data_IF_446249030339
#
_entry.id   IF_446249030339
#
_cell.length_a   1.000
_cell.length_b   1.000
_cell.length_c   1.000
_cell.angle_alpha   90.00
_cell.angle_beta   90.00
_cell.angle_gamma   90.00
#
_symmetry.space_group_name_H-M   'P 1'
#
loop_
_entity.id
_entity.type
_entity.pdbx_description
1 polymer ?
#
# COMPACT_ATOMS: atom_id res chain seq x y z
N UNK A 1 5.67 -2.16 3.69
CA UNK A 1 5.59 -3.51 3.50
C UNK A 1 4.76 -3.97 4.61
N UNK A 2 3.63 -4.78 4.47
CA UNK A 2 2.82 -5.16 5.54
C UNK A 2 2.81 -6.97 5.44
N UNK A 3 3.14 -7.30 6.39
CA UNK A 3 3.34 -9.10 6.49
C UNK A 3 2.70 -9.71 7.56
N UNK A 4 2.34 -11.13 7.27
CA UNK A 4 1.87 -11.62 8.47
C UNK A 4 2.75 -13.04 8.15
N UNK A 5 3.01 -13.39 9.68
CA UNK A 5 3.88 -15.22 9.72
C UNK A 5 2.54 -15.85 10.09
N UNK A 6 2.70 -17.10 10.01
CA UNK A 6 2.12 -18.19 10.67
C UNK A 6 3.09 -19.30 10.53
N UNK A 7 3.09 -19.62 11.90
CA UNK A 7 3.64 -20.92 12.51
C UNK A 7 3.75 -21.36 14.09
N UNK A 8 3.36 -22.61 14.34
CA UNK A 8 2.79 -23.18 15.45
C UNK A 8 3.75 -22.85 16.68
N UNK A 9 5.47 -22.39 16.34
CA UNK A 9 6.13 -22.39 17.17
C UNK A 9 6.54 -20.51 17.58
N UNK A 10 5.96 -20.36 18.85
CA UNK A 10 6.35 -18.97 18.96
C UNK A 10 7.53 -18.30 19.21
N UNK A 11 8.40 -19.11 19.44
CA UNK A 11 9.60 -18.58 19.13
C UNK A 11 10.16 -18.14 18.01
N UNK A 12 9.81 -19.44 16.74
CA UNK A 12 10.00 -19.24 15.38
C UNK A 12 9.44 -17.85 15.21
N UNK A 13 7.82 -17.17 15.40
CA UNK A 13 7.45 -16.12 14.91
C UNK A 13 8.22 -14.71 15.22
N UNK A 14 8.29 -14.57 16.63
CA UNK A 14 9.12 -13.87 16.81
C UNK A 14 10.98 -14.14 16.30
N UNK A 15 11.44 -14.73 16.20
CA UNK A 15 12.55 -14.96 15.47
C UNK A 15 12.50 -13.61 14.17
N UNK A 16 11.38 -14.24 13.02
CA UNK A 16 11.44 -13.67 11.98
C UNK A 16 10.70 -11.97 11.81
N UNK A 17 9.64 -12.53 12.93
CA UNK A 17 9.81 -10.80 13.01
C UNK A 17 10.66 -9.59 13.63
N UNK A 18 11.56 -10.47 14.39
CA UNK A 18 12.35 -9.95 14.75
C UNK A 18 13.29 -8.96 13.52
N UNK A 19 13.43 -10.00 12.81
CA UNK A 19 14.31 -9.78 11.60
C UNK A 19 13.35 -8.70 10.81
N UNK A 20 12.23 -9.12 10.58
CA UNK A 20 11.45 -8.23 9.64
C UNK A 20 11.56 -6.89 9.84
N UNK A 21 11.06 -6.59 11.03
CA UNK A 21 11.43 -5.32 11.85
C UNK A 21 12.25 -4.07 11.96
N UNK A 22 13.67 -5.12 11.57
CA UNK A 22 14.81 -4.94 11.54
C UNK A 22 15.17 -4.30 10.26
N UNK A 23 15.22 -5.05 8.89
CA UNK A 23 15.14 -4.91 7.86
C UNK A 23 13.85 -3.68 7.16
N UNK A 24 12.83 -3.20 7.74
CA UNK A 24 11.93 -2.83 7.36
C UNK A 24 10.81 -1.78 8.45
N UNK A 25 12.04 -1.44 9.11
CA UNK A 25 11.31 -0.93 10.88
C UNK A 25 9.83 0.13 10.30
N UNK A 26 9.52 0.68 9.65
CA UNK A 26 8.26 1.31 9.20
C UNK A 26 7.15 0.15 8.59
N UNK A 27 7.37 -1.06 8.86
CA UNK A 27 6.66 -2.01 7.99
C UNK A 27 5.71 -2.39 9.16
N UNK A 28 4.14 -2.69 9.01
CA UNK A 28 3.55 -3.65 9.71
C UNK A 28 3.70 -5.08 9.78
N UNK A 29 4.21 -5.73 10.57
CA UNK A 29 4.66 -7.09 10.71
C UNK A 29 3.68 -7.64 12.04
N UNK A 30 3.05 -8.62 11.40
CA UNK A 30 2.04 -9.33 12.25
C UNK A 30 2.52 -10.48 12.82
N UNK A 31 2.10 -11.81 13.17
CA UNK A 31 2.69 -12.95 13.75
C UNK A 31 1.51 -13.58 14.51
N UNK A 32 1.29 -14.89 14.13
CA UNK A 32 0.25 -15.91 14.58
C UNK A 32 0.27 -17.15 14.69
N UNK A 33 -0.07 -17.68 15.76
CA UNK A 33 0.07 -19.16 15.73
C UNK A 33 -0.82 -20.45 15.59
N UNK A 34 -1.64 -20.07 14.74
CA UNK A 34 -3.11 -20.47 14.14
C UNK A 34 -3.45 -20.21 12.89
N UNK A 35 -3.66 -20.88 12.63
CA UNK A 35 -4.05 -20.75 10.34
C UNK A 35 -5.21 -20.28 10.47
N UNK A 36 -5.88 -20.60 11.24
CA UNK A 36 -7.45 -19.76 11.79
C UNK A 36 -7.36 -18.08 11.70
N UNK A 37 -6.22 -17.78 12.82
CA UNK A 37 -5.97 -16.96 12.89
C UNK A 37 -5.51 -15.86 11.50
N UNK A 38 -4.55 -16.43 10.67
CA UNK A 38 -3.98 -15.98 9.97
C UNK A 38 -5.02 -15.71 8.49
N UNK A 39 -5.59 -16.79 8.26
CA UNK A 39 -6.69 -16.66 7.52
C UNK A 39 -7.78 -15.30 8.02
N UNK A 40 -8.25 -15.03 8.83
CA UNK A 40 -9.17 -14.19 9.42
C UNK A 40 -8.17 -12.71 8.91
N UNK A 41 -6.68 -12.76 9.24
CA UNK A 41 -6.20 -11.54 9.01
C UNK A 41 -5.76 -11.09 7.65
N UNK A 42 -5.77 -12.52 7.09
CA UNK A 42 -5.37 -11.82 5.69
C UNK A 42 -6.88 -11.58 4.58
N UNK A 43 -7.81 -12.51 5.22
CA UNK A 43 -8.86 -11.37 5.03
C UNK A 43 -9.71 -9.95 5.23
N UNK A 44 -9.08 -9.31 5.91
CA UNK A 44 -9.16 -8.60 6.67
C UNK A 44 -8.19 -7.28 6.58
N UNK A 45 -7.18 -7.57 6.04
CA UNK A 45 -5.93 -6.51 6.02
C UNK A 45 -5.28 -7.06 4.38
N UNK A 46 -4.96 -6.24 3.58
CA UNK A 46 -4.55 -6.13 2.57
C UNK A 46 -2.72 -6.25 2.97
N UNK A 47 -2.32 -7.34 2.52
CA UNK A 47 -1.26 -7.67 3.22
C UNK A 47 -0.28 -8.06 1.75
N UNK A 48 1.42 -7.68 2.14
CA UNK A 48 2.36 -7.57 1.07
C UNK A 48 2.60 -9.04 0.67
N UNK A 49 2.88 -9.50 1.43
CA UNK A 49 3.79 -11.05 1.77
C UNK A 49 3.45 -11.44 3.49
N UNK A 50 3.17 -13.70 2.80
CA UNK A 50 2.87 -13.81 3.90
C UNK A 50 3.89 -14.74 3.99
N UNK A 51 4.12 -15.23 4.97
CA UNK A 51 5.29 -16.31 5.60
C UNK A 51 4.42 -17.62 6.45
N UNK A 52 4.87 -18.86 5.94
CA UNK A 52 3.74 -19.87 6.47
C UNK A 52 4.59 -20.41 6.39
N UNK A 53 4.15 -21.73 7.71
CA UNK A 53 5.31 -22.64 8.21
C UNK A 53 4.56 -23.86 7.33
N UNK A 54 5.19 -24.96 7.00
CA UNK A 54 5.11 -25.99 6.05
C UNK A 54 4.12 -26.79 6.87
N UNK A 55 4.68 -26.85 8.48
CA UNK A 55 3.93 -27.67 9.35
C UNK A 55 3.19 -27.15 10.72
N UNK A 56 2.29 -26.64 10.65
CA UNK A 56 1.50 -25.81 11.81
C UNK A 56 0.57 -27.05 12.38
N UNK A 57 0.79 -26.95 13.64
CA UNK A 57 -0.39 -27.81 14.20
C UNK A 57 -2.31 -28.48 13.97
N UNK A 58 -2.24 -27.35 13.88
CA UNK A 58 -3.67 -27.33 12.94
C UNK A 58 -4.13 -27.16 11.79
N UNK A 59 -3.01 -26.95 10.49
CA UNK A 59 -3.00 -27.23 9.01
C UNK A 59 -1.78 -27.74 8.48
N UNK A 60 -1.93 -27.58 7.12
CA UNK A 60 -0.47 -28.15 6.47
C UNK A 60 -0.67 -26.83 5.97
N UNK A 61 0.44 -26.08 5.54
CA UNK A 61 0.67 -24.97 5.24
C UNK A 61 1.43 -24.87 3.51
N UNK A 62 1.20 -26.03 2.69
CA UNK A 62 1.03 -26.65 1.62
C UNK A 62 -0.22 -26.36 0.87
N UNK A 63 -1.04 -27.07 2.09
CA UNK A 63 -2.52 -26.94 1.45
C UNK A 63 -3.02 -25.27 1.50
N UNK A 64 -2.71 -24.46 2.80
CA UNK A 64 -2.82 -23.19 2.59
C UNK A 64 -2.63 -22.14 2.09
N UNK A 65 -1.34 -22.31 1.32
CA UNK A 65 -0.56 -22.21 0.20
C UNK A 65 -1.96 -22.07 -1.09
N UNK A 66 -2.13 -23.30 -1.34
CA UNK A 66 -2.84 -23.34 -2.09
C UNK A 66 -4.30 -23.18 -2.49
N UNK A 67 -4.66 -22.70 -1.42
CA UNK A 67 -6.15 -22.09 -1.02
C UNK A 67 -5.59 -20.40 -0.95
N UNK A 68 -4.73 -19.88 -0.77
CA UNK A 68 -4.68 -18.67 -1.26
C UNK A 68 -4.44 -18.37 -2.69
N UNK A 69 -3.78 -19.48 -2.87
CA UNK A 69 -3.28 -18.65 -5.01
C UNK A 69 -4.43 -18.84 -5.19
N UNK A 70 -5.70 -19.39 -5.15
CA UNK A 70 -6.98 -19.27 -5.47
C UNK A 70 -7.97 -17.94 -5.30
N UNK A 71 -7.48 -17.44 -3.55
CA UNK A 71 -8.56 -16.33 -3.08
C UNK A 71 -7.49 -15.11 -3.33
N UNK A 72 -6.51 -14.92 -3.49
CA UNK A 72 -5.09 -13.93 -3.02
C UNK A 72 -4.11 -14.25 -4.14
N UNK A 73 -4.45 -14.18 -5.52
CA UNK A 73 -3.36 -14.33 -6.49
C UNK A 73 -2.21 -13.80 -6.50
N UNK A 74 -2.63 -12.65 -6.24
CA UNK A 74 -1.18 -11.39 -6.14
C UNK A 74 -0.53 -11.62 -4.65
N UNK A 75 -0.61 -12.25 -3.62
CA UNK A 75 -0.23 -12.35 -2.16
C UNK A 75 1.13 -12.96 -2.49
N UNK A 76 2.28 -12.52 -2.07
CA UNK A 76 3.58 -12.72 -2.06
C UNK A 76 3.45 -14.19 -1.01
N UNK A 77 3.08 -15.07 -1.05
CA UNK A 77 3.78 -16.53 -0.12
C UNK A 77 5.07 -16.59 -0.37
N UNK A 78 6.06 -16.95 0.60
CA UNK A 78 7.27 -17.61 1.12
C UNK A 78 6.42 -18.27 2.12
N UNK A 79 7.26 -19.84 1.86
CA UNK A 79 6.89 -21.00 2.63
C UNK A 79 8.36 -20.64 3.66
N UNK A 80 8.47 -20.91 5.37
CA UNK A 80 8.87 -21.07 5.82
C UNK A 80 9.26 -22.03 6.70
N UNK A 81 10.36 -22.94 6.35
CA UNK A 81 10.25 -24.14 7.24
C UNK A 81 10.82 -24.73 8.01
N UNK A 82 11.49 -25.46 8.41
CA UNK A 82 12.76 -26.59 9.18
C UNK A 82 12.73 -27.91 8.15
N UNK A 83 11.84 -27.87 7.24
CA UNK A 83 11.74 -29.34 5.91
C UNK A 83 12.14 -28.56 4.83
N UNK A 84 13.43 -29.02 4.49
CA UNK A 84 14.01 -28.67 3.76
C UNK A 84 13.66 -29.67 1.86
N UNK A 85 12.99 -30.71 2.64
CA UNK A 85 12.76 -31.49 1.55
C UNK A 85 10.87 -31.32 0.62
N UNK A 86 10.70 -29.94 1.28
CA UNK A 86 9.41 -29.86 0.59
C UNK A 86 9.47 -28.56 -0.45
N UNK A 87 10.83 -28.18 -0.90
CA UNK A 87 10.85 -27.43 -1.76
C UNK A 87 10.64 -27.40 -2.97
N UNK A 88 10.44 -29.10 -3.49
CA UNK A 88 9.80 -29.23 -5.06
C UNK A 88 8.24 -28.89 -4.68
N UNK A 89 7.33 -29.34 -4.01
CA UNK A 89 5.77 -29.29 -3.57
C UNK A 89 5.88 -27.48 -3.68
N UNK A 90 6.61 -26.53 -3.16
CA UNK A 90 6.63 -25.11 -3.40
C UNK A 90 6.93 -24.55 -4.52
N UNK A 91 7.38 -24.74 -5.20
CA UNK A 91 8.17 -24.75 -6.54
C UNK A 91 6.69 -25.26 -7.61
N UNK A 92 5.57 -26.00 -7.47
CA UNK A 92 4.27 -26.80 -8.32
C UNK A 92 3.72 -25.22 -7.84
N UNK A 93 3.58 -24.80 -6.21
CA UNK A 93 2.85 -23.95 -6.50
C UNK A 93 3.42 -22.56 -6.39
N UNK A 94 4.30 -22.33 -7.44
CA UNK A 94 4.58 -20.57 -7.69
C UNK A 94 4.86 -20.08 -6.53
N UNK A 95 5.02 -20.20 -5.13
CA UNK A 95 5.55 -19.53 -4.23
C UNK A 95 6.41 -18.23 -4.53
N UNK A 96 6.04 -16.68 -4.07
CA UNK A 96 7.40 -16.08 -3.93
C UNK A 96 8.58 -16.56 -3.83
N UNK A 97 8.60 -17.23 -2.72
CA UNK A 97 9.94 -17.69 -2.03
C UNK A 97 9.82 -18.61 -1.31
N UNK A 98 11.25 -19.56 -0.65
CA UNK A 98 11.64 -20.76 -0.29
C UNK A 98 12.50 -20.38 1.05
N UNK A 99 11.85 -20.85 2.27
CA UNK A 99 13.78 -20.11 3.39
C UNK A 99 13.51 -21.45 4.09
N UNK A 100 14.44 -22.11 4.60
CA UNK A 100 15.01 -23.06 5.73
C UNK A 100 15.26 -22.51 7.17
N UNK A 101 14.62 -22.97 8.35
CA UNK A 101 14.95 -22.66 9.46
C UNK A 101 16.48 -22.66 9.53
N UNK A 102 17.32 -22.48 10.69
CA UNK A 102 16.73 -20.82 10.83
C UNK A 102 17.34 -19.56 9.43
N UNK A 103 16.41 -19.34 9.84
CA UNK A 103 16.75 -17.79 8.69
C UNK A 103 17.52 -16.77 9.65
N UNK A 104 18.20 -16.39 8.40
CA UNK A 104 19.30 -14.88 9.09
C UNK A 104 18.50 -13.76 7.98
N UNK A 105 19.31 -12.97 8.81
CA UNK A 105 18.62 -11.29 7.84
C UNK A 105 19.23 -11.10 5.97
N UNK A 106 20.44 -12.11 5.58
CA UNK A 106 20.54 -11.91 4.47
C UNK A 106 19.60 -13.19 3.86
N UNK A 107 19.45 -13.79 4.28
CA UNK A 107 18.33 -15.12 3.52
C UNK A 107 17.00 -14.10 2.92
N UNK A 108 16.56 -13.55 4.03
CA UNK A 108 15.58 -12.81 3.86
C UNK A 108 15.76 -11.44 3.19
N UNK A 109 16.49 -10.68 3.18
CA UNK A 109 16.73 -9.75 2.47
C UNK A 109 17.01 -10.03 0.40
N UNK A 110 17.25 -11.68 0.43
CA UNK A 110 17.63 -11.86 -0.99
C UNK A 110 16.02 -12.31 -1.01
N UNK A 111 15.43 -12.86 -0.25
CA UNK A 111 14.18 -13.24 -0.81
C UNK A 111 12.82 -12.28 -0.96
N UNK A 112 13.08 -11.52 -0.26
CA UNK A 112 12.55 -10.02 -0.39
C UNK A 112 12.86 -9.23 -1.42
N UNK A 113 13.97 -8.91 -2.36
CA UNK A 113 14.47 -8.33 -3.35
C UNK A 113 13.91 -9.13 -4.52
N UNK A 114 12.88 -10.45 -5.09
CA UNK A 114 13.09 -11.40 -5.86
C UNK A 114 11.44 -11.61 -5.77
N UNK A 115 10.60 -11.08 -4.74
CA UNK A 115 8.92 -11.46 -4.55
C UNK A 115 8.65 -11.24 -6.30
N UNK A 116 7.82 -11.97 -6.52
CA UNK A 116 7.36 -12.48 -7.79
C UNK A 116 6.02 -11.05 -8.02
N UNK A 117 5.40 -10.32 -7.45
CA UNK A 117 4.79 -9.51 -6.90
C UNK A 117 5.56 -8.21 -6.34
N UNK A 118 5.97 -7.42 -7.01
CA UNK A 118 7.00 -5.94 -6.36
C UNK A 118 6.52 -5.44 -5.48
N UNK A 119 6.50 -5.24 -3.90
CA UNK A 119 6.20 -4.68 -3.25
C UNK A 119 6.76 -3.03 -3.03
N UNK A 120 5.63 -2.17 -3.22
CA UNK A 120 6.30 -0.73 -3.64
C UNK A 120 5.98 0.47 -2.36
N UNK A 121 6.73 0.48 -2.23
CA UNK A 121 7.01 1.82 -1.13
C UNK A 121 6.59 3.18 -1.93
N UNK A 122 5.04 3.37 -1.25
CA UNK A 122 4.80 4.67 -1.32
C UNK A 122 4.54 5.56 -0.71
N UNK A 123 5.19 7.27 -0.69
CA UNK A 123 5.11 8.07 -0.18
C UNK A 123 4.60 9.16 -0.14
N UNK A 124 3.76 9.96 0.00
CA UNK A 124 3.31 11.38 -0.18
C UNK A 124 3.56 12.12 0.80
N UNK A 125 3.76 13.41 0.18
CA UNK A 125 4.15 13.97 0.96
C UNK A 125 3.09 15.13 0.60
N UNK A 126 2.18 15.34 1.67
CA UNK A 126 0.94 16.79 2.06
C UNK A 126 1.67 17.96 2.66
N UNK A 127 2.56 18.02 3.48
CA UNK A 127 2.99 19.19 4.17
C UNK A 127 3.77 19.49 3.18
N UNK A 128 4.17 21.14 2.67
CA UNK A 128 4.96 21.76 1.73
C UNK A 128 4.52 21.69 0.77
N UNK A 129 5.18 21.37 0.04
CA UNK A 129 4.71 21.41 -1.46
C UNK A 129 4.04 19.72 -1.61
N UNK A 130 3.24 19.56 -2.64
CA UNK A 130 2.47 17.87 -3.04
C UNK A 130 3.74 17.32 -3.51
N UNK A 131 4.04 16.06 -3.04
CA UNK A 131 4.98 15.29 -3.96
C UNK A 131 4.62 13.79 -3.88
N UNK A 132 4.62 13.24 -4.57
CA UNK A 132 4.38 11.85 -4.25
C UNK A 132 5.64 10.96 -5.10
N UNK A 133 6.25 9.39 -4.11
CA UNK A 133 7.35 9.13 -4.38
C UNK A 133 7.29 7.30 -4.11
N UNK A 134 8.17 6.86 -4.94
CA UNK A 134 7.55 5.32 -5.04
C UNK A 134 8.79 4.68 -5.02
N UNK A 135 9.16 4.12 -3.98
CA UNK A 135 10.48 3.90 -3.77
C UNK A 135 12.12 4.68 -3.90
N UNK A 136 11.67 5.52 -3.42
CA UNK A 136 11.96 7.03 -2.64
C UNK A 136 12.44 7.39 -3.97
N UNK A 137 11.67 7.93 -5.03
CA UNK A 137 11.90 8.44 -6.33
C UNK A 137 10.83 9.37 -6.92
N UNK A 138 10.66 10.50 -7.00
CA UNK A 138 9.82 11.49 -7.41
C UNK A 138 9.12 10.87 -8.70
N UNK A 139 7.78 10.65 -8.40
CA UNK A 139 6.80 10.19 -9.31
C UNK A 139 6.14 10.76 -10.13
N UNK A 140 6.80 11.47 -11.40
CA UNK A 140 6.21 12.45 -12.44
C UNK A 140 5.16 12.62 -13.34
N UNK A 141 3.72 13.44 -12.77
CA UNK A 141 2.61 13.47 -13.95
C UNK A 141 2.85 14.02 -14.89
N UNK A 142 2.38 13.45 -15.93
CA UNK A 142 2.49 13.97 -17.24
C UNK A 142 1.22 15.22 -17.34
N UNK A 143 0.45 15.50 -16.60
CA UNK A 143 -0.22 16.95 -16.61
C UNK A 143 0.06 17.68 -15.09
N UNK A 144 -0.08 18.82 -14.92
CA UNK A 144 0.00 19.62 -14.10
C UNK A 144 -1.43 19.32 -13.38
N UNK A 145 -2.65 19.28 -13.83
CA UNK A 145 -3.78 19.25 -13.55
C UNK A 145 -4.17 17.66 -12.56
N UNK A 146 -3.40 16.49 -13.64
CA UNK A 146 -3.26 15.36 -12.92
C UNK A 146 -2.94 15.06 -11.56
N UNK A 147 -2.10 15.95 -11.41
CA UNK A 147 -1.13 15.64 -10.06
C UNK A 147 -2.05 16.15 -9.17
N UNK A 148 -2.77 17.93 -9.56
CA UNK A 148 -3.62 17.92 -8.99
C UNK A 148 -4.99 17.45 -8.31
N UNK A 149 -5.46 17.12 -9.18
CA UNK A 149 -6.72 16.24 -8.64
C UNK A 149 -6.35 14.98 -7.70
N UNK A 150 -5.26 14.28 -7.64
CA UNK A 150 -4.64 13.09 -7.50
C UNK A 150 -4.41 13.85 -5.87
N UNK A 151 -3.91 14.53 -6.15
CA UNK A 151 -3.49 15.76 -4.83
C UNK A 151 -4.73 15.98 -3.77
N UNK A 152 -5.34 16.27 -4.37
CA UNK A 152 -7.40 16.55 -4.46
C UNK A 152 -7.85 15.08 -3.53
N UNK A 153 -7.64 14.19 -4.48
CA UNK A 153 -8.04 12.58 -3.92
C UNK A 153 -7.71 12.32 -2.26
N UNK A 154 -6.14 12.51 -2.56
CA UNK A 154 -5.38 12.43 -1.28
C UNK A 154 -6.03 13.34 -0.23
N UNK A 155 -6.29 14.38 -0.11
CA UNK A 155 -6.83 14.89 0.53
C UNK A 155 -8.39 14.62 1.22
N UNK A 156 -8.95 14.31 0.17
CA UNK A 156 -10.42 13.18 0.64
C UNK A 156 -10.24 12.14 1.37
N UNK A 157 -9.08 11.28 1.27
CA UNK A 157 -8.97 10.30 2.56
C UNK A 157 -9.76 8.95 2.16
N UNK A 158 -9.46 8.73 0.93
CA UNK A 158 -10.43 7.67 0.53
C UNK A 158 -11.93 8.18 0.54
N UNK A 159 -12.45 8.70 0.96
CA UNK A 159 -13.80 9.13 0.41
C UNK A 159 -13.85 9.48 -0.97
N UNK A 160 -15.01 8.92 -1.54
CA UNK A 160 -15.43 9.15 -2.95
C UNK A 160 -15.58 10.34 -3.68
N UNK A 161 -15.07 10.77 -4.68
CA UNK A 161 -15.16 11.77 -5.55
C UNK A 161 -15.40 12.04 -6.89
N UNK A 162 -16.63 12.06 -7.21
CA UNK A 162 -17.20 12.34 -8.23
C UNK A 162 -16.42 13.36 -9.35
N UNK A 163 -17.52 12.52 -10.57
CA UNK A 163 -16.56 13.43 -11.86
C UNK A 163 -17.15 15.29 -11.58
N UNK A 164 -18.23 15.14 -11.05
CA UNK A 164 -18.94 16.59 -10.82
C UNK A 164 -17.97 17.62 -9.58
N UNK A 165 -17.36 17.11 -8.57
CA UNK A 165 -16.63 17.60 -8.03
C UNK A 165 -15.25 17.65 -8.41
N UNK A 166 -14.51 16.95 -9.31
CA UNK A 166 -13.72 17.43 -9.97
C UNK A 166 -13.58 18.71 -11.02
N UNK A 167 -14.52 18.62 -11.75
CA UNK A 167 -14.87 20.04 -12.72
C UNK A 167 -14.86 20.80 -11.72
N UNK A 168 -15.44 21.06 -10.71
CA UNK A 168 -15.72 22.25 -9.69
C UNK A 168 -14.53 22.46 -9.49
N UNK A 169 -13.59 21.39 -8.71
CA UNK A 169 -12.03 22.17 -8.38
C UNK A 169 -11.17 22.83 -9.66
N UNK A 170 -11.59 21.98 -10.65
CA UNK A 170 -10.50 22.37 -12.27
C UNK A 170 -11.05 23.96 -12.25
N UNK A 171 -12.46 24.21 -12.39
CA UNK A 171 -13.14 25.41 -13.36
C UNK A 171 -14.18 26.42 -12.64
N UNK A 172 -14.40 25.90 -11.26
CA UNK A 172 -14.75 26.98 -9.84
C UNK A 172 -16.20 27.62 -10.87
N UNK A 173 -16.85 27.00 -11.98
CA UNK A 173 -17.95 27.64 -12.53
C UNK A 173 -18.89 25.82 -12.94
N UNK A 174 -20.67 26.42 -12.92
CA UNK A 174 -21.15 25.19 -12.97
C UNK A 174 -21.38 24.73 -14.35
N UNK A 175 -20.95 25.44 -15.32
CA UNK A 175 -21.15 25.12 -16.79
C UNK A 175 -20.63 23.90 -17.14
N UNK A 176 -22.07 22.88 -16.86
CA UNK A 176 -21.09 21.44 -17.47
C UNK A 176 -21.41 21.09 -18.64
N UNK A 177 -20.33 20.76 -19.38
CA UNK A 177 -20.41 20.41 -21.14
C UNK A 177 -19.53 19.14 -21.02
N UNK A 178 -20.06 18.87 -22.08
CA UNK A 178 -19.61 17.28 -23.10
C UNK A 178 -17.43 17.46 -22.85
N UNK A 179 -17.56 18.18 -23.11
CA UNK A 179 -15.95 18.58 -22.96
C UNK A 179 -15.17 18.53 -22.26
N UNK A 180 -16.18 19.13 -20.93
CA UNK A 180 -15.65 19.07 -19.42
C UNK A 180 -15.27 17.39 -18.76
N UNK A 181 -16.58 16.82 -19.21
CA UNK A 181 -16.48 15.40 -18.58
C UNK A 181 -15.42 14.56 -19.29
N UNK A 182 -15.09 14.60 -20.63
CA UNK A 182 -14.11 14.02 -21.22
C UNK A 182 -12.70 14.26 -21.00
N UNK A 183 -12.66 15.96 -20.14
CA UNK A 183 -10.90 15.99 -19.75
C UNK A 183 -11.00 15.48 -18.58
N UNK A 184 -11.79 15.46 -18.06
CA UNK A 184 -11.61 14.69 -16.68
C UNK A 184 -11.29 13.54 -16.92
N UNK A 185 -12.07 12.98 -17.77
CA UNK A 185 -12.01 11.27 -18.45
C UNK A 185 -10.43 11.15 -18.40
N UNK A 186 -9.79 11.98 -19.24
CA UNK A 186 -8.43 11.76 -20.22
C UNK A 186 -7.66 12.25 -18.34
N UNK A 187 -7.61 13.16 -17.56
CA UNK A 187 -7.20 13.12 -16.52
C UNK A 187 -6.71 12.16 -15.52
N UNK A 188 -8.03 11.33 -15.35
CA UNK A 188 -8.30 10.09 -14.52
C UNK A 188 -7.12 9.10 -15.34
N UNK A 189 -7.14 9.20 -16.51
CA UNK A 189 -6.70 7.97 -17.39
C UNK A 189 -4.96 8.41 -17.29
N UNK A 190 -4.80 9.53 -17.67
CA UNK A 190 -3.38 9.85 -17.43
C UNK A 190 -2.63 9.45 -15.67
N UNK A 191 -3.36 9.66 -14.71
CA UNK A 191 -3.20 9.33 -13.46
C UNK A 191 -3.03 8.05 -13.27
N UNK A 192 -4.12 6.88 -14.22
CA UNK A 192 -3.72 5.54 -13.94
C UNK A 192 -2.63 5.03 -14.97
N UNK A 193 -2.13 5.77 -16.02
CA UNK A 193 -0.98 5.39 -16.50
C UNK A 193 0.09 5.58 -15.74
N UNK A 194 -0.07 6.76 -14.91
CA UNK A 194 1.08 7.27 -14.05
C UNK A 194 1.34 6.44 -13.54
N UNK A 195 0.68 6.21 -12.77
CA UNK A 195 0.89 4.92 -11.26
C UNK A 195 1.15 3.63 -12.10
N UNK A 196 0.16 3.36 -12.84
CA UNK A 196 0.78 2.01 -13.81
C UNK A 196 2.27 1.82 -14.11
N UNK A 197 2.65 2.91 -14.85
CA UNK A 197 3.83 2.56 -15.49
C UNK A 197 4.95 2.44 -14.38
N UNK A 198 4.57 2.98 -12.82
CA UNK A 198 5.80 2.29 -11.77
C UNK A 198 4.67 1.18 -11.09
N UNK A 199 3.97 0.58 -11.74
CA UNK A 199 3.13 -0.57 -10.53
C UNK A 199 2.34 -0.51 -9.54
N UNK A 200 1.90 0.77 -9.49
CA UNK A 200 1.00 0.96 -8.38
C UNK A 200 -0.56 1.35 -8.43
N UNK A 201 -0.99 0.94 -10.17
CA UNK A 201 -2.34 1.50 -10.27
C UNK A 201 -3.04 0.91 -9.13
N UNK A 202 -3.69 0.45 -8.22
CA UNK A 202 -3.93 -0.39 -7.66
C UNK A 202 -4.64 0.68 -5.89
N UNK A 203 -3.70 2.34 -5.98
CA UNK A 203 -3.92 3.48 -5.52
C UNK A 203 -5.08 4.10 -5.68
N UNK A 204 -5.36 4.11 -6.77
CA UNK A 204 -6.80 4.74 -7.59
C UNK A 204 -7.74 3.78 -7.55
N UNK A 205 -8.88 3.97 -6.86
CA UNK A 205 -9.87 3.07 -6.93
C UNK A 205 -11.37 3.95 -7.69
N UNK A 206 -11.83 3.47 -8.55
CA UNK A 206 -12.84 3.60 -9.67
C UNK A 206 -14.52 3.05 -9.84
N UNK A 207 -14.85 3.62 -9.29
CA UNK A 207 -16.36 3.31 -9.63
C UNK A 207 -17.78 3.76 -10.05
N UNK A 208 -18.23 3.74 -11.11
CA UNK A 208 -19.60 4.58 -11.85
C UNK A 208 -18.94 5.84 -11.82
N UNK A 209 -18.03 6.54 -12.52
CA UNK A 209 -17.88 8.13 -12.27
C UNK A 209 -17.15 8.86 -10.86
N UNK A 210 -17.06 7.55 -9.95
CA UNK A 210 -16.32 8.26 -8.73
C UNK A 210 -14.89 7.30 -8.38
N UNK A 211 -14.44 8.53 -7.58
CA UNK A 211 -12.92 7.78 -7.45
C UNK A 211 -12.50 8.25 -6.39
N UNK A 212 -11.56 7.23 -5.52
CA UNK A 212 -10.83 7.53 -4.34
C UNK A 212 -9.85 6.89 -4.20
N UNK A 213 -9.33 7.29 -2.81
CA UNK A 213 -7.45 6.63 -2.87
C UNK A 213 -7.68 5.36 -2.11
N UNK A 214 -6.83 4.43 -2.29
CA UNK A 214 -6.74 3.11 -1.10
C UNK A 214 -5.89 3.22 -0.47
N UNK A 215 -6.33 4.40 0.76
CA UNK A 215 -5.13 4.67 2.05
C UNK A 215 -4.42 3.97 2.47
N UNK A 216 -4.60 2.20 2.11
CA UNK A 216 -3.47 1.10 2.77
C UNK A 216 -2.42 1.29 1.97
N UNK A 217 -2.47 1.61 0.55
CA UNK A 217 -1.45 1.37 0.09
C UNK A 217 -0.04 2.70 -0.30
N UNK A 218 -0.66 3.57 0.29
CA UNK A 218 0.24 4.93 0.72
C UNK A 218 1.02 4.72 1.83
N UNK A 219 1.46 5.72 2.08
CA UNK A 219 2.50 6.15 3.84
C UNK A 219 1.77 7.71 3.35
N UNK A 220 1.27 8.37 4.20
CA UNK A 220 0.82 9.81 3.77
C UNK A 220 1.41 10.48 4.92
N UNK A 221 2.02 11.55 5.09
CA UNK A 221 2.10 12.64 6.23
C UNK A 221 1.32 13.59 6.68
N UNK A 222 0.16 13.84 6.03
CA UNK A 222 -1.11 14.22 6.47
C UNK A 222 -2.07 12.92 7.46
N UNK A 223 -1.85 11.79 6.84
CA UNK A 223 -2.57 10.29 7.39
C UNK A 223 -2.31 10.67 8.72
N UNK A 224 -0.66 10.45 8.96
CA UNK A 224 -0.02 10.48 9.85
C UNK A 224 0.02 11.47 10.97
N UNK A 225 -0.08 12.40 10.48
CA UNK A 225 -0.24 13.79 11.39
C UNK A 225 -1.72 13.59 12.21
N UNK A 226 -2.64 13.23 11.25
CA UNK A 226 -4.05 12.72 11.60
C UNK A 226 -4.21 11.72 12.71
N UNK A 227 -3.54 10.80 13.04
CA UNK A 227 -3.18 9.56 13.66
C UNK A 227 -2.32 9.98 14.56
N UNK A 228 -2.04 11.34 14.69
CA UNK A 228 -1.47 11.61 16.46
C UNK A 228 0.48 11.14 16.13
N UNK A 229 0.64 10.78 14.61
CA UNK A 229 2.47 10.12 14.58
C UNK A 229 3.04 11.38 14.56
N UNK A 230 3.98 11.85 14.92
CA UNK A 230 4.91 13.27 14.65
C UNK A 230 5.64 13.10 13.24
N UNK A 231 5.14 13.92 12.48
CA UNK A 231 5.71 14.55 11.46
C UNK A 231 7.37 15.82 11.73
N UNK A 232 7.66 15.94 10.84
CA UNK A 232 8.75 16.83 10.78
C UNK A 232 8.08 18.27 11.05
N UNK A 233 8.57 18.82 12.08
CA UNK A 233 7.68 20.31 12.52
C UNK A 233 8.25 21.30 11.52
N UNK A 234 9.16 21.52 11.13
CA UNK A 234 9.61 22.54 10.31
C UNK A 234 8.67 22.87 8.79
N UNK A 235 7.30 22.46 8.05
CA UNK A 235 6.72 22.33 7.35
C UNK A 235 5.30 22.08 7.92
N UNK A 236 4.82 22.07 8.79
CA UNK A 236 3.53 21.80 9.15
C UNK A 236 2.64 23.01 9.14
N UNK A 237 3.19 24.30 8.85
CA UNK A 237 2.65 25.32 8.40
C UNK A 237 2.05 25.67 7.11
N UNK A 238 2.48 24.54 6.35
CA UNK A 238 2.42 24.77 4.98
C UNK A 238 1.89 23.24 4.59
N UNK A 239 0.45 23.43 3.42
CA UNK A 239 0.21 22.58 3.43
C UNK A 239 -0.43 22.36 1.76
N UNK A 240 0.19 21.51 1.02
CA UNK A 240 0.11 21.33 -0.39
C UNK A 240 -0.41 23.26 -1.12
N UNK A 241 0.73 23.53 -0.98
CA UNK A 241 0.85 25.14 -1.05
C UNK A 241 0.76 25.50 -2.71
N UNK A 242 1.10 24.77 -3.60
CA UNK A 242 0.66 24.80 -5.06
C UNK A 242 -0.47 24.45 -5.51
N UNK A 243 -1.61 24.25 -4.79
CA UNK A 243 -2.67 23.98 -4.68
C UNK A 243 -3.78 24.78 -3.66
N UNK A 244 -2.99 25.83 -3.49
CA UNK A 244 -3.74 26.86 -2.32
C UNK A 244 -5.41 27.39 -2.46
N UNK A 245 -6.16 26.87 -3.78
CA UNK A 245 -7.12 27.44 -4.50
C UNK A 245 -8.36 26.46 -3.59
N UNK A 246 -8.05 25.41 -3.28
CA UNK A 246 -8.79 24.59 -2.62
C UNK A 246 -8.13 24.12 -1.21
N UNK A 247 -6.81 23.99 -1.08
CA UNK A 247 -6.33 23.21 0.36
C UNK A 247 -6.17 24.17 1.69
N UNK A 248 -5.89 25.90 1.24
CA UNK A 248 -6.64 26.69 1.73
C UNK A 248 -7.27 26.46 3.36
N UNK A 249 -8.51 25.56 2.67
CA UNK A 249 -9.90 25.47 3.32
C UNK A 249 -9.40 24.17 4.50
N UNK A 250 -8.52 23.26 4.02
CA UNK A 250 -8.26 21.78 4.83
C UNK A 250 -7.02 22.84 5.89
N UNK A 251 -6.35 23.16 4.89
CA UNK A 251 -5.33 24.06 6.34
C UNK A 251 -5.96 24.89 7.29
N UNK A 252 -6.59 25.50 6.99
CA UNK A 252 -7.48 26.31 7.97
C UNK A 252 -8.01 25.17 9.12
N UNK A 253 -8.49 24.28 8.43
CA UNK A 253 -9.42 23.09 9.48
C UNK A 253 -8.17 22.99 10.63
N UNK A 254 -6.85 22.30 9.60
CA UNK A 254 -6.02 21.77 10.39
C UNK A 254 -4.99 22.50 11.34
N UNK A 255 -4.86 23.73 11.27
CA UNK A 255 -4.18 24.10 12.24
C UNK A 255 -4.82 25.50 12.83
N UNK A 256 -6.88 25.08 13.15
CA UNK A 256 -7.45 26.04 13.63
C UNK A 256 -7.71 25.92 15.31
N UNK A 257 -7.17 25.07 15.53
CA UNK A 257 -6.97 24.01 16.74
C UNK A 257 -5.89 24.28 17.72
N UNK A 258 -4.99 24.70 17.21
CA UNK A 258 -3.62 25.21 17.65
C UNK A 258 -3.00 26.58 18.35
#
# INVERSE_FOLDING_TARGET
MHTITVDDEQIAVNSLLRILRKINPDGQHEGVIRAEQFMNYINSHDVDVAFIDVDLYDANGIALTRQLAKTHPKLNVILYTGHPEFKPDALDLFVSGYLVKPVTQPDLEQVLAHLRYPVRNVKVQCFGFFEVFVNDKPLKFGRKDSKEVFAYLIDRRGAEVSDEMIRYLLWSEEEDNDKKRTYVRNIIYDIRNTLASVGVEEIIISHQGYYCINVNKIKCDYYDWLNGIAVPTAQLHEYMEQFSSWSALTKQVLFSES
#
